data_IF_510619207454
#
_entry.id   IF_510619207454
#
_cell.length_a   1.000
_cell.length_b   1.000
_cell.length_c   1.000
_cell.angle_alpha   90.00
_cell.angle_beta   90.00
_cell.angle_gamma   90.00
#
_symmetry.space_group_name_H-M   'P 1'
#
loop_
_entity.id
_entity.type
_entity.pdbx_description
1 polymer ?
#
# COMPACT_ATOMS: atom_id res chain seq x y z
N UNK A 1 24.98 30.71 38.74
CA UNK A 1 23.38 30.15 39.59
C UNK A 1 22.68 31.68 39.81
N UNK A 2 21.70 32.36 39.23
CA UNK A 2 20.30 32.57 39.83
C UNK A 2 18.88 31.74 39.50
N UNK A 3 18.59 31.25 40.69
CA UNK A 3 17.41 30.40 40.23
C UNK A 3 16.16 31.80 40.09
N UNK A 4 15.19 31.85 39.38
CA UNK A 4 13.63 32.35 39.48
C UNK A 4 12.65 31.30 38.90
N UNK A 5 11.20 32.09 39.74
CA UNK A 5 10.40 31.23 40.46
C UNK A 5 9.64 30.83 39.46
N UNK A 6 9.07 29.97 39.84
CA UNK A 6 7.82 29.19 39.10
C UNK A 6 6.01 29.65 39.82
N UNK A 7 5.36 29.25 39.25
CA UNK A 7 3.59 29.48 39.29
C UNK A 7 2.84 30.44 38.48
N UNK A 8 1.49 30.54 38.75
CA UNK A 8 0.75 29.76 37.77
C UNK A 8 -0.61 30.11 36.73
N UNK A 9 -1.10 29.04 36.16
CA UNK A 9 -2.55 28.65 36.12
C UNK A 9 -2.29 29.30 34.46
N UNK A 10 -3.46 28.73 33.64
CA UNK A 10 -4.21 28.14 33.56
C UNK A 10 -4.99 29.32 32.09
N UNK A 11 -5.54 28.16 31.05
CA UNK A 11 -6.78 28.48 30.30
C UNK A 11 -7.57 27.79 29.56
N UNK A 12 -8.24 26.95 30.07
CA UNK A 12 -9.41 26.04 29.65
C UNK A 12 -10.09 26.53 28.28
N UNK A 13 -9.77 26.13 27.24
CA UNK A 13 -11.24 26.29 26.34
C UNK A 13 -11.74 24.85 25.54
N UNK A 14 -13.14 24.77 26.64
CA UNK A 14 -13.49 23.99 25.77
C UNK A 14 -14.55 24.54 25.29
N UNK A 15 -14.98 24.34 23.79
CA UNK A 15 -15.58 24.49 22.62
C UNK A 15 -16.27 22.80 22.00
N UNK A 16 -17.68 22.97 22.90
CA UNK A 16 -18.28 21.74 22.11
C UNK A 16 -19.78 22.44 21.79
N UNK A 17 -20.23 22.02 20.49
CA UNK A 17 -21.49 21.81 19.78
C UNK A 17 -20.98 20.87 18.38
N UNK A 18 -22.11 20.01 18.81
CA UNK A 18 -23.58 19.88 18.92
C UNK A 18 -24.08 20.18 17.53
N UNK A 19 -25.17 19.83 16.59
CA UNK A 19 -26.19 18.56 16.47
C UNK A 19 -26.41 18.36 14.94
N UNK A 20 -26.55 16.79 14.87
CA UNK A 20 -27.77 16.46 14.10
C UNK A 20 -28.19 15.24 13.91
N UNK A 21 -29.01 14.54 14.54
CA UNK A 21 -29.76 13.16 13.71
C UNK A 21 -30.43 12.79 13.06
N UNK A 22 -31.14 12.32 11.87
CA UNK A 22 -32.21 12.29 11.12
C UNK A 22 -32.17 10.79 10.67
N UNK A 23 -32.87 10.13 11.87
CA UNK A 23 -33.31 8.14 11.51
C UNK A 23 -34.78 9.04 10.65
N UNK A 24 -34.29 8.00 9.17
CA UNK A 24 -35.42 8.12 8.59
C UNK A 24 -35.56 6.33 8.06
N UNK A 25 -36.58 5.57 9.04
CA UNK A 25 -37.20 3.94 8.63
C UNK A 25 -37.61 4.35 6.95
N UNK A 26 -37.75 3.12 6.64
CA UNK A 26 -38.32 2.59 5.48
C UNK A 26 -38.57 0.90 5.26
N UNK A 27 -39.71 0.38 5.65
CA UNK A 27 -39.60 -0.83 5.84
C UNK A 27 -40.30 -1.50 4.13
N UNK A 28 -39.65 -3.04 4.34
CA UNK A 28 -40.28 -4.05 3.46
C UNK A 28 -40.83 -4.27 2.43
N UNK A 29 -39.96 -4.56 1.00
CA UNK A 29 -41.03 -5.48 0.14
C UNK A 29 -40.33 -7.59 0.22
N UNK A 30 -40.93 -8.06 1.09
CA UNK A 30 -40.81 -9.21 0.19
C UNK A 30 -41.51 -9.35 -0.51
N UNK A 31 -41.08 -10.07 -1.91
CA UNK A 31 -41.68 -11.30 -2.28
C UNK A 31 -41.29 -12.20 -2.82
N UNK A 32 -41.94 -12.93 -2.74
CA UNK A 32 -41.59 -14.88 -2.40
C UNK A 32 -41.15 -15.15 -3.90
N UNK A 33 -40.31 -15.18 -4.17
CA UNK A 33 -39.88 -15.72 -5.90
C UNK A 33 -39.19 -17.46 -5.32
N UNK A 34 -39.88 -18.68 -5.01
CA UNK A 34 -39.23 -19.48 -5.29
C UNK A 34 -39.23 -20.26 -5.59
N UNK A 35 -37.67 -21.13 -6.54
CA UNK A 35 -37.13 -21.86 -7.06
C UNK A 35 -35.52 -22.63 -7.16
N UNK A 36 -35.58 -23.52 -6.40
CA UNK A 36 -34.10 -24.80 -7.27
C UNK A 36 -32.84 -24.39 -7.11
N UNK A 37 -32.56 -24.65 -5.36
CA UNK A 37 -31.83 -26.04 -5.31
C UNK A 37 -30.59 -25.40 -6.30
N UNK A 38 -28.99 -25.58 -6.00
CA UNK A 38 -28.03 -26.34 -5.65
C UNK A 38 -27.06 -25.83 -4.13
N UNK A 39 -27.04 -27.45 -3.55
CA UNK A 39 -26.05 -27.54 -2.65
C UNK A 39 -24.61 -27.82 -3.59
N UNK A 40 -23.27 -27.27 -2.98
CA UNK A 40 -22.07 -27.69 -2.54
C UNK A 40 -21.47 -26.71 -1.92
N UNK A 41 -20.87 -26.93 -0.49
CA UNK A 41 -19.97 -25.88 -0.03
C UNK A 41 -18.94 -26.20 -0.84
N UNK A 42 -17.90 -25.22 -0.73
CA UNK A 42 -16.46 -25.56 0.47
C UNK A 42 -16.15 -24.22 1.15
N UNK A 43 -15.76 -24.82 2.30
CA UNK A 43 -14.81 -24.65 3.13
C UNK A 43 -14.03 -23.78 2.69
N UNK A 44 -13.71 -22.50 3.81
CA UNK A 44 -12.68 -22.00 3.78
C UNK A 44 -11.04 -22.70 3.27
N UNK A 45 -10.78 -22.73 2.31
CA UNK A 45 -9.60 -23.66 1.87
C UNK A 45 -8.62 -22.42 1.97
N UNK A 46 -7.79 -22.23 3.05
CA UNK A 46 -6.13 -22.05 3.68
C UNK A 46 -5.57 -22.74 2.51
N UNK A 47 -5.05 -22.03 1.29
CA UNK A 47 -4.24 -22.74 0.50
C UNK A 47 -2.94 -22.14 1.10
N UNK A 48 -2.20 -22.80 1.58
CA UNK A 48 -1.01 -22.87 2.19
C UNK A 48 -0.09 -23.20 0.98
N UNK A 49 0.21 -22.01 0.24
CA UNK A 49 1.49 -22.29 -1.25
C UNK A 49 2.39 -23.18 -0.67
N UNK A 50 2.54 -24.08 -1.16
CA UNK A 50 3.39 -25.06 -1.45
C UNK A 50 4.57 -24.49 -2.41
N UNK A 51 5.90 -23.91 -1.59
CA UNK A 51 7.30 -23.55 -2.81
C UNK A 51 7.31 -24.51 -3.42
N UNK A 52 6.94 -24.36 -4.61
CA UNK A 52 7.66 -25.38 -5.92
C UNK A 52 6.84 -24.64 -7.13
N UNK A 53 7.81 -23.77 -7.52
CA UNK A 53 7.40 -22.79 -8.69
C UNK A 53 8.83 -22.85 -9.89
N UNK A 54 8.25 -23.61 -10.72
CA UNK A 54 9.70 -23.67 -11.92
C UNK A 54 9.06 -22.39 -12.42
N UNK A 55 10.25 -21.08 -12.55
CA UNK A 55 10.27 -19.66 -12.68
C UNK A 55 9.49 -19.51 -14.23
N UNK A 56 9.42 -18.43 -14.10
CA UNK A 56 8.71 -18.28 -15.09
C UNK A 56 9.83 -17.69 -16.66
N UNK A 57 9.21 -18.27 -17.93
CA UNK A 57 9.91 -18.30 -18.74
C UNK A 57 9.82 -17.10 -20.05
N UNK A 58 10.47 -16.33 -20.24
CA UNK A 58 10.91 -15.53 -21.47
C UNK A 58 9.42 -15.30 -22.18
N UNK A 59 9.57 -13.82 -21.11
CA UNK A 59 8.22 -12.39 -22.13
C UNK A 59 8.52 -11.66 -21.07
N UNK A 60 7.87 -10.03 -21.74
CA UNK A 60 7.67 -8.95 -21.31
C UNK A 60 6.27 -8.55 -21.11
N UNK A 61 5.91 -7.99 -20.24
CA UNK A 61 6.33 -7.33 -19.11
C UNK A 61 6.48 -8.09 -17.61
N UNK A 62 7.69 -8.19 -16.66
CA UNK A 62 8.03 -8.83 -15.44
C UNK A 62 6.47 -8.27 -14.84
N UNK A 63 5.56 -9.33 -14.19
CA UNK A 63 4.18 -8.92 -13.28
C UNK A 63 4.46 -9.67 -11.82
N UNK A 64 4.09 -9.12 -11.04
CA UNK A 64 4.26 -9.16 -9.95
C UNK A 64 2.89 -9.50 -9.11
N UNK A 65 2.70 -10.75 -8.24
CA UNK A 65 1.76 -10.44 -7.03
C UNK A 65 2.58 -10.06 -6.15
N UNK A 66 1.36 -9.54 -4.54
CA UNK A 66 1.91 -9.02 -3.60
C UNK A 66 1.23 -9.84 -2.22
N UNK A 67 1.67 -10.11 -1.48
CA UNK A 67 1.64 -11.18 -0.70
C UNK A 67 2.10 -9.81 0.84
N UNK A 68 1.06 -9.43 1.40
CA UNK A 68 0.36 -8.32 2.36
C UNK A 68 0.36 -8.92 3.83
N UNK A 69 1.31 -8.79 4.69
CA UNK A 69 0.40 -9.14 6.61
C UNK A 69 -0.52 -8.39 6.87
N UNK A 70 -1.47 -9.01 7.14
CA UNK A 70 -2.95 -8.84 7.71
C UNK A 70 -3.02 -8.80 9.19
N UNK A 71 -3.70 -7.88 9.81
CA UNK A 71 -3.76 -7.75 11.36
C UNK A 71 -2.34 -7.60 12.02
N UNK A 72 -2.40 -7.71 13.07
CA UNK A 72 -1.11 -8.10 13.89
C UNK A 72 -0.60 -9.71 13.98
N UNK A 73 -1.28 -10.52 13.60
CA UNK A 73 -0.42 -11.80 13.68
C UNK A 73 -0.33 -12.41 12.42
N UNK A 74 0.50 -13.44 11.95
CA UNK A 74 1.09 -14.42 10.43
C UNK A 74 0.55 -13.87 9.59
N UNK A 75 -0.79 -14.08 9.38
CA UNK A 75 -1.64 -13.96 8.55
C UNK A 75 -1.07 -12.97 7.36
N UNK A 76 -1.29 -13.35 6.16
CA UNK A 76 -1.15 -12.84 5.41
C UNK A 76 -2.29 -13.26 4.09
N UNK A 77 -2.14 -11.88 2.35
CA UNK A 77 -3.26 -12.44 1.72
C UNK A 77 -2.55 -11.53 0.52
N UNK A 78 -2.76 -12.34 -0.28
CA UNK A 78 -2.47 -12.43 -1.85
C UNK A 78 -2.97 -11.39 -3.00
N UNK A 79 -2.47 -10.77 -3.20
CA UNK A 79 -3.35 -9.52 -4.48
C UNK A 79 -2.35 -9.79 -5.86
N UNK A 80 -2.83 -9.48 -6.81
CA UNK A 80 -2.65 -9.38 -8.49
C UNK A 80 -2.20 -7.70 -8.82
N UNK A 81 -3.12 -7.35 -8.48
CA UNK A 81 -3.09 -5.54 -8.57
C UNK A 81 -2.53 -4.64 -7.44
N UNK A 82 -1.66 -3.91 -7.76
CA UNK A 82 -1.46 -2.40 -6.41
C UNK A 82 -2.33 -1.80 -5.87
N UNK A 83 -3.48 -1.30 -6.96
CA UNK A 83 -4.46 -1.25 -6.50
C UNK A 83 -5.38 -1.62 -5.63
N UNK A 84 -5.49 -2.70 -5.93
CA UNK A 84 -6.36 -3.59 -4.60
C UNK A 84 -5.68 -3.61 -3.41
N UNK A 85 -4.28 -3.78 -3.00
CA UNK A 85 -3.56 -3.29 -1.95
C UNK A 85 -4.21 -2.21 -1.46
N UNK A 86 -4.14 -1.15 -2.19
CA UNK A 86 -4.14 0.61 -1.82
C UNK A 86 -5.59 0.93 -1.31
N UNK A 87 -6.37 -0.33 -2.18
CA UNK A 87 -8.12 -0.14 -1.74
C UNK A 87 -8.33 -0.96 -0.32
N UNK A 88 -7.24 -1.87 -0.16
CA UNK A 88 -7.63 -2.71 1.44
C UNK A 88 -6.49 -1.72 2.08
N UNK A 89 -6.10 -1.06 2.26
CA UNK A 89 -5.23 0.05 3.02
C UNK A 89 -4.18 -1.23 3.74
N UNK A 90 -3.43 -1.61 3.33
CA UNK A 90 -2.25 -2.54 3.35
C UNK A 90 -0.84 -1.41 3.40
N UNK A 91 0.11 -1.95 4.04
CA UNK A 91 1.46 -0.39 4.73
C UNK A 91 2.54 -1.54 4.40
N UNK A 92 2.29 -3.41 4.47
CA UNK A 92 3.66 -4.08 4.98
C UNK A 92 3.11 -5.26 3.59
N UNK A 93 3.73 -5.02 2.65
CA UNK A 93 3.94 -6.09 1.16
C UNK A 93 5.46 -6.54 1.32
N UNK A 94 5.50 -7.99 0.67
CA UNK A 94 6.42 -8.55 -0.58
C UNK A 94 6.05 -8.80 -1.71
N UNK A 95 6.80 -8.26 -3.02
CA UNK A 95 6.50 -8.51 -4.50
C UNK A 95 7.03 -10.10 -4.85
N UNK A 96 6.51 -10.76 -5.75
CA UNK A 96 7.02 -11.93 -6.08
C UNK A 96 6.73 -12.03 -7.98
N UNK A 97 7.42 -12.56 -8.31
CA UNK A 97 7.19 -12.46 -10.68
C UNK A 97 6.23 -13.39 -10.54
N UNK A 98 4.92 -13.50 -11.08
CA UNK A 98 4.26 -14.45 -11.60
C UNK A 98 4.62 -14.56 -13.31
N UNK A 99 4.67 -14.09 -13.39
CA UNK A 99 5.23 -13.61 -15.06
C UNK A 99 6.04 -12.80 -15.45
N UNK A 100 6.69 -13.25 -16.74
CA UNK A 100 7.95 -12.52 -17.22
C UNK A 100 9.12 -12.55 -16.55
N UNK A 101 10.06 -12.64 -17.78
CA UNK A 101 11.54 -12.55 -16.93
C UNK A 101 12.55 -11.62 -17.63
N UNK A 102 11.98 -10.50 -18.36
CA UNK A 102 12.42 -9.21 -18.98
C UNK A 102 11.60 -8.01 -18.25
N UNK A 103 12.40 -7.37 -17.89
CA UNK A 103 11.75 -5.52 -17.19
C UNK A 103 10.97 -5.16 -18.73
N UNK A 104 10.15 -4.36 -18.19
CA UNK A 104 9.60 -3.78 -19.62
C UNK A 104 10.66 -1.94 -19.37
N UNK A 105 10.08 -0.96 -20.55
CA UNK A 105 11.14 -0.09 -20.52
C UNK A 105 10.70 0.88 -19.42
N UNK A 106 9.78 1.22 -18.49
CA UNK A 106 9.39 2.13 -17.77
C UNK A 106 9.85 0.85 -16.32
N UNK A 107 10.12 -0.38 -16.19
CA UNK A 107 10.43 -1.11 -15.11
C UNK A 107 11.94 -0.76 -14.91
N UNK A 108 12.87 -0.83 -16.35
CA UNK A 108 14.10 -0.68 -16.84
C UNK A 108 14.56 0.84 -16.43
N UNK A 109 13.73 1.89 -16.77
CA UNK A 109 13.58 3.19 -16.56
C UNK A 109 13.98 3.74 -14.90
N UNK A 110 13.20 2.69 -14.42
CA UNK A 110 13.21 2.60 -12.64
C UNK A 110 13.73 2.19 -11.77
N UNK A 111 14.54 1.14 -12.36
CA UNK A 111 15.80 0.79 -12.13
C UNK A 111 16.70 1.87 -11.84
N UNK A 112 17.54 2.46 -13.23
CA UNK A 112 18.32 2.99 -13.54
C UNK A 112 18.02 4.21 -12.71
N UNK A 113 16.71 4.87 -12.57
CA UNK A 113 16.44 6.05 -11.62
C UNK A 113 17.18 5.47 -9.93
N UNK A 114 16.62 4.31 -9.71
CA UNK A 114 16.86 3.29 -8.75
C UNK A 114 18.62 3.19 -8.25
N UNK A 115 19.27 3.70 -9.05
CA UNK A 115 20.54 2.99 -9.10
C UNK A 115 21.41 1.98 -8.10
N UNK A 116 20.83 1.18 -8.11
CA UNK A 116 20.86 0.60 -7.00
C UNK A 116 20.37 0.20 -5.80
N UNK A 117 19.65 1.81 -5.72
CA UNK A 117 19.60 1.57 -3.92
C UNK A 117 17.97 1.09 -3.67
N UNK A 118 17.38 0.00 -4.93
CA UNK A 118 16.21 -0.89 -5.03
C UNK A 118 16.28 -1.95 -5.96
N UNK A 119 15.80 -3.38 -5.99
CA UNK A 119 15.51 -3.81 -6.60
C UNK A 119 14.37 -4.23 -7.18
N UNK A 120 13.92 -4.54 -8.55
CA UNK A 120 12.66 -4.51 -9.05
C UNK A 120 11.54 -5.09 -8.08
N UNK A 121 11.67 -6.23 -7.12
CA UNK A 121 11.15 -6.55 -6.69
C UNK A 121 10.58 -5.93 -5.10
N UNK A 122 11.91 -5.02 -4.79
CA UNK A 122 11.93 -3.87 -3.75
C UNK A 122 10.98 -2.75 -4.15
N UNK A 123 11.27 -2.12 -5.83
CA UNK A 123 10.29 -1.00 -6.49
C UNK A 123 8.86 -1.52 -6.35
N UNK A 124 8.41 -3.06 -7.04
CA UNK A 124 6.97 -3.28 -7.04
C UNK A 124 6.69 -3.11 -5.73
N UNK A 125 7.21 -4.23 -4.53
CA UNK A 125 6.25 -4.05 -3.30
C UNK A 125 6.02 -2.64 -2.75
N UNK A 126 7.42 -1.92 -2.43
CA UNK A 126 7.04 -0.23 -2.56
C UNK A 126 5.41 0.09 -3.14
N UNK A 127 5.13 -0.16 -4.42
CA UNK A 127 4.40 0.30 -5.32
C UNK A 127 3.12 0.16 -4.48
N UNK A 128 3.17 -1.18 -4.12
CA UNK A 128 2.13 -1.82 -3.52
C UNK A 128 1.09 -1.03 -2.02
N UNK A 129 2.20 -0.75 -1.52
CA UNK A 129 1.90 0.25 -0.37
C UNK A 129 1.73 1.50 0.05
N UNK A 130 0.99 1.94 0.11
CA UNK A 130 0.38 3.57 0.72
C UNK A 130 0.60 4.00 2.53
N UNK A 131 0.85 5.20 2.37
CA UNK A 131 0.52 5.68 3.90
C UNK A 131 1.75 5.03 4.81
N UNK A 132 2.45 4.74 4.03
CA UNK A 132 4.17 4.45 4.78
C UNK A 132 5.47 4.44 3.97
N UNK A 133 6.95 4.47 4.48
CA UNK A 133 7.82 3.77 3.52
C UNK A 133 8.10 5.26 3.19
N UNK A 134 8.75 5.35 2.05
CA UNK A 134 8.91 6.23 1.00
C UNK A 134 8.14 7.08 0.92
N UNK A 135 6.92 6.56 0.56
CA UNK A 135 5.84 7.72 0.41
C UNK A 135 5.72 8.77 1.11
N UNK A 136 6.03 8.57 2.80
CA UNK A 136 5.26 9.08 3.53
C UNK A 136 6.59 9.80 4.92
N UNK A 137 7.95 9.34 4.62
CA UNK A 137 8.82 9.90 4.97
C UNK A 137 9.68 10.86 4.06
N UNK A 138 10.40 11.88 4.85
CA UNK A 138 11.26 13.00 4.26
C UNK A 138 12.31 12.14 3.43
N UNK A 139 13.29 12.85 2.42
CA UNK A 139 14.47 12.32 1.65
C UNK A 139 15.65 12.86 2.50
N UNK A 140 16.23 12.47 2.97
CA UNK A 140 17.48 12.89 3.93
C UNK A 140 18.90 13.16 2.84
N UNK A 141 18.84 11.45 2.18
CA UNK A 141 19.94 11.20 2.17
C UNK A 141 19.93 10.60 0.22
N UNK A 142 21.10 10.92 -0.39
CA UNK A 142 21.08 10.27 -1.96
C UNK A 142 20.63 8.99 -2.09
N UNK A 143 20.62 8.12 -0.99
CA UNK A 143 20.22 6.75 -1.26
C UNK A 143 18.34 6.65 -1.45
N UNK A 144 17.79 7.25 -0.54
CA UNK A 144 16.19 7.56 -0.53
C UNK A 144 15.82 8.76 -1.13
N UNK A 145 16.95 9.59 -2.12
CA UNK A 145 16.05 10.29 -2.87
C UNK A 145 15.87 8.89 -4.27
N UNK A 146 17.46 8.36 -4.19
CA UNK A 146 17.33 7.54 -5.48
C UNK A 146 16.49 6.11 -5.48
N UNK A 147 15.96 5.92 -4.87
CA UNK A 147 15.04 4.49 -4.02
C UNK A 147 13.58 5.70 -4.20
N UNK A 148 13.51 6.76 -4.57
CA UNK A 148 12.04 7.87 -4.55
C UNK A 148 12.39 7.62 -5.79
N UNK A 149 13.44 8.36 -6.77
CA UNK A 149 13.39 8.47 -7.99
C UNK A 149 12.75 7.10 -8.38
N UNK A 150 13.41 5.85 -8.37
CA UNK A 150 12.48 4.84 -8.39
C UNK A 150 11.28 4.46 -8.57
N UNK A 151 10.87 4.76 -7.62
CA UNK A 151 9.36 4.46 -7.02
C UNK A 151 8.52 5.40 -8.04
N UNK A 152 8.91 6.65 -7.80
CA UNK A 152 8.63 7.78 -9.07
C UNK A 152 8.36 7.32 -10.30
N UNK A 153 9.04 6.50 -11.02
CA UNK A 153 9.38 5.95 -12.22
C UNK A 153 8.23 4.49 -12.24
N UNK A 154 8.78 3.91 -11.61
CA UNK A 154 8.18 2.48 -11.23
C UNK A 154 6.17 2.81 -11.34
N UNK A 155 5.78 3.52 -10.46
CA UNK A 155 4.13 3.51 -9.95
C UNK A 155 3.58 5.19 -10.28
N UNK A 156 3.33 5.48 -11.27
CA UNK A 156 3.17 6.93 -11.71
C UNK A 156 1.66 6.77 -11.35
N UNK A 157 0.63 5.85 -11.50
CA UNK A 157 -0.66 6.03 -10.35
C UNK A 157 -0.54 5.88 -9.24
N UNK A 158 0.42 6.02 -8.20
CA UNK A 158 0.29 5.79 -6.72
C UNK A 158 -0.21 7.09 -6.04
N UNK A 159 -1.39 6.61 -4.87
CA UNK A 159 -1.93 8.04 -4.61
C UNK A 159 -1.06 9.00 -4.16
N UNK A 160 -0.04 8.25 -3.43
CA UNK A 160 0.83 9.58 -2.64
C UNK A 160 1.92 9.97 -3.50
N UNK A 161 2.03 9.99 -4.41
CA UNK A 161 2.70 10.03 -5.64
C UNK A 161 3.09 11.68 -5.30
N UNK A 162 2.14 12.88 -5.35
CA UNK A 162 2.34 13.99 -4.96
C UNK A 162 3.35 14.23 -3.86
N UNK A 163 3.17 13.89 -2.83
CA UNK A 163 4.25 14.14 -1.33
C UNK A 163 5.41 13.39 -2.07
N UNK A 164 5.55 12.39 -3.01
CA UNK A 164 6.77 11.78 -3.18
C UNK A 164 7.58 13.10 -4.03
N UNK A 165 7.08 13.81 -4.67
CA UNK A 165 7.47 14.42 -5.57
C UNK A 165 8.42 15.77 -5.10
N UNK A 166 7.14 16.12 -3.92
CA UNK A 166 7.33 17.25 -2.82
C UNK A 166 8.69 17.16 -1.91
N UNK A 167 8.80 16.28 -1.95
CA UNK A 167 9.99 15.61 -0.73
C UNK A 167 11.32 15.55 -1.20
N UNK A 168 11.28 14.84 -2.90
CA UNK A 168 12.09 14.90 -3.62
C UNK A 168 12.99 16.15 -4.11
N UNK A 169 11.50 16.82 -4.42
CA UNK A 169 12.16 18.67 -4.79
C UNK A 169 12.36 19.09 -3.37
N UNK A 170 12.05 18.81 -2.47
CA UNK A 170 12.97 19.88 -1.19
C UNK A 170 13.97 19.22 -1.43
N UNK A 171 14.64 18.14 -1.54
CA UNK A 171 15.92 17.53 -1.45
C UNK A 171 16.97 18.15 -2.20
N UNK A 172 16.40 18.23 -3.46
CA UNK A 172 16.93 18.98 -4.54
C UNK A 172 17.53 20.60 -4.77
N UNK A 173 16.57 21.53 -3.39
CA UNK A 173 16.61 23.37 -3.17
C UNK A 173 15.63 23.42 -4.50
#
# INVERSE_FOLDING_TARGET
MPLRPRRPATLVAVLALGVALTALTGCSSSDTGARAEAADGPSATTTRSASGGSGPTGTSPIVFAFTCTVGNGPSVETYTTSSAVWEDGRTSCTAAPITGTVPSAQQQSALDAARGAATLEELAAGCAVSGTGPWRSPVRSTEQADLAAGLERYCPGHPDMGRLRDALAAHRG
#
